data_IF_305925099693
#
_entry.id   IF_305925099693
#
_cell.length_a   1.000
_cell.length_b   1.000
_cell.length_c   1.000
_cell.angle_alpha   90.00
_cell.angle_beta   90.00
_cell.angle_gamma   90.00
#
_symmetry.space_group_name_H-M   'P 1'
#
loop_
_entity.id
_entity.type
_entity.pdbx_description
1 polymer ?
#
# COMPACT_ATOMS: atom_id res chain seq x y z
N UNK A 1 20.55 1.84 14.98
CA UNK A 1 19.00 1.46 14.86
C UNK A 1 19.04 0.24 14.45
N UNK A 2 18.38 -1.15 14.69
CA UNK A 2 18.91 -2.19 14.32
C UNK A 2 16.95 -2.04 13.53
N UNK A 3 16.93 -2.87 11.80
CA UNK A 3 16.20 -2.28 11.17
C UNK A 3 15.47 -4.19 11.64
N UNK A 4 14.19 -4.40 12.24
CA UNK A 4 14.11 -5.46 12.61
C UNK A 4 13.64 -5.75 10.68
N UNK A 5 13.63 -7.13 10.07
CA UNK A 5 14.02 -7.48 9.45
C UNK A 5 12.26 -8.12 9.31
N UNK A 6 11.06 -7.87 9.04
CA UNK A 6 10.06 -8.26 8.94
C UNK A 6 9.71 -8.40 7.19
N UNK A 7 8.81 -9.88 7.24
CA UNK A 7 8.44 -9.76 6.16
C UNK A 7 6.83 -8.78 5.93
N UNK A 8 7.08 -8.29 4.58
CA UNK A 8 5.70 -7.27 4.35
C UNK A 8 5.20 -8.03 3.59
N UNK A 9 3.62 -8.06 2.75
CA UNK A 9 2.92 -8.30 2.25
C UNK A 9 3.23 -7.74 0.87
N UNK A 10 3.22 -9.00 0.15
CA UNK A 10 4.13 -9.08 -1.36
C UNK A 10 2.87 -8.78 -2.30
N UNK A 11 2.96 -7.84 -3.48
CA UNK A 11 1.86 -7.38 -4.59
C UNK A 11 0.76 -8.50 -5.01
N UNK A 12 1.22 -9.90 -4.52
CA UNK A 12 0.14 -11.05 -4.73
C UNK A 12 -0.85 -11.47 -3.64
N UNK A 13 -0.31 -11.13 -2.11
CA UNK A 13 -1.21 -11.17 -1.05
C UNK A 13 -1.97 -9.48 -1.07
N UNK A 14 -1.70 -8.47 -1.44
CA UNK A 14 -2.29 -7.29 -1.81
C UNK A 14 -3.64 -7.58 -3.02
N UNK A 15 -3.40 -8.28 -4.21
CA UNK A 15 -4.10 -8.29 -5.10
C UNK A 15 -5.25 -9.41 -4.55
N UNK A 16 -5.21 -10.38 -3.86
CA UNK A 16 -5.65 -11.12 -2.90
C UNK A 16 -6.63 -10.55 -2.30
N UNK A 17 -6.23 -9.73 -1.50
CA UNK A 17 -6.71 -9.12 0.08
C UNK A 17 -8.08 -7.51 -0.97
N UNK A 18 -7.74 -7.19 -1.75
CA UNK A 18 -8.50 -6.56 -2.59
C UNK A 18 -9.16 -7.13 -3.76
N UNK A 19 -9.74 -8.49 -3.79
CA UNK A 19 -9.85 -9.05 -4.86
C UNK A 19 -9.95 -8.87 -6.17
N UNK A 20 -8.69 -8.23 -6.53
CA UNK A 20 -8.49 -8.09 -7.98
C UNK A 20 -7.35 -8.84 -7.93
N UNK A 21 -7.26 -8.67 -9.80
CA UNK A 21 -5.62 -9.35 -10.61
C UNK A 21 -4.96 -8.39 -11.04
N UNK A 22 -3.78 -9.16 -11.85
CA UNK A 22 -2.71 -8.71 -11.99
C UNK A 22 -2.44 -7.20 -12.92
N UNK A 23 -3.77 -7.85 -13.62
CA UNK A 23 -4.43 -6.92 -14.85
C UNK A 23 -5.37 -5.94 -15.06
N UNK A 24 -5.96 -6.02 -13.96
CA UNK A 24 -6.77 -4.50 -13.54
C UNK A 24 -5.76 -3.50 -12.73
N UNK A 25 -4.48 -3.83 -12.23
CA UNK A 25 -3.56 -3.19 -11.26
C UNK A 25 -2.54 -3.27 -11.89
N UNK A 26 -1.92 -1.95 -11.80
CA UNK A 26 -0.43 -1.09 -11.94
C UNK A 26 0.07 -0.70 -10.73
N UNK A 27 0.61 -1.39 -9.63
CA UNK A 27 2.11 -1.18 -8.90
C UNK A 27 2.78 0.11 -9.28
N UNK A 28 2.95 0.99 -8.40
CA UNK A 28 3.62 2.30 -9.18
C UNK A 28 4.30 2.54 -7.42
N UNK A 29 6.07 2.20 -7.75
CA UNK A 29 7.36 2.88 -7.06
C UNK A 29 7.51 1.83 -6.09
N UNK A 30 8.04 1.67 -4.99
CA UNK A 30 8.18 0.68 -4.03
C UNK A 30 7.33 0.99 -3.06
N UNK A 31 6.88 0.13 -1.87
CA UNK A 31 6.06 0.04 -0.81
C UNK A 31 7.12 0.76 -0.25
N UNK A 32 6.32 1.82 1.26
CA UNK A 32 6.91 2.17 1.73
C UNK A 32 6.21 1.99 3.16
N UNK A 33 6.94 2.11 4.10
CA UNK A 33 6.50 1.61 5.60
C UNK A 33 7.28 2.57 7.03
N UNK A 34 5.99 2.71 7.50
CA UNK A 34 6.55 3.33 8.43
C UNK A 34 6.52 2.65 9.84
N UNK A 35 7.60 2.91 11.16
CA UNK A 35 7.65 2.44 12.53
C UNK A 35 7.18 3.33 13.24
N UNK A 36 6.10 3.41 14.16
CA UNK A 36 5.90 4.11 15.59
C UNK A 36 6.51 3.36 16.36
N UNK A 37 6.51 3.88 17.95
CA UNK A 37 6.86 3.36 19.10
C UNK A 37 5.77 1.58 19.54
N UNK A 38 4.38 1.91 18.94
CA UNK A 38 3.24 1.21 18.91
C UNK A 38 2.96 0.23 18.10
N UNK A 39 3.25 1.10 16.82
CA UNK A 39 2.86 0.33 15.59
C UNK A 39 3.74 0.64 14.10
N UNK A 40 3.33 -0.45 13.26
CA UNK A 40 4.63 -0.63 12.25
C UNK A 40 3.24 -0.75 11.09
N UNK A 41 3.58 0.61 9.85
CA UNK A 41 2.55 0.51 9.08
C UNK A 41 2.84 0.30 7.48
N UNK A 42 2.67 -0.28 6.76
CA UNK A 42 3.58 -0.42 5.22
C UNK A 42 2.14 0.03 4.24
N UNK A 43 2.41 0.65 3.34
CA UNK A 43 1.76 1.17 1.82
C UNK A 43 2.10 0.43 0.98
N UNK A 44 1.53 0.61 0.04
CA UNK A 44 1.70 0.14 -1.54
C UNK A 44 0.77 1.27 -2.20
N UNK A 45 1.52 1.55 -3.33
CA UNK A 45 0.43 2.93 -4.16
C UNK A 45 0.43 1.70 -5.33
N UNK A 46 -1.10 2.25 -6.18
CA UNK A 46 -0.99 1.71 -6.94
C UNK A 46 -2.19 2.60 -8.03
N UNK A 47 -2.46 1.68 -9.23
CA UNK A 47 -3.54 2.71 -9.96
C UNK A 47 -4.33 1.75 -10.94
N UNK A 48 -5.39 1.29 -11.02
CA UNK A 48 -6.45 0.94 -12.31
C UNK A 48 -5.59 1.01 -13.47
N UNK A 49 -5.35 -0.08 -14.15
CA UNK A 49 -4.81 0.14 -15.72
C UNK A 49 -6.08 0.94 -16.47
N UNK A 50 -7.62 0.58 -16.59
CA UNK A 50 -8.22 1.22 -17.30
C UNK A 50 -9.28 2.37 -16.56
N UNK A 51 -8.52 2.62 -15.39
CA UNK A 51 -9.05 4.02 -15.04
C UNK A 51 -9.00 5.11 -15.94
N UNK A 52 -9.60 6.13 -16.26
CA UNK A 52 -9.83 6.97 -17.43
C UNK A 52 -9.07 8.35 -16.72
N UNK A 53 -9.73 8.65 -15.15
CA UNK A 53 -8.75 9.49 -14.64
C UNK A 53 -7.70 9.47 -13.91
N UNK A 54 -6.78 8.30 -13.90
CA UNK A 54 -5.44 7.87 -13.46
C UNK A 54 -5.45 7.82 -12.06
N UNK A 55 -6.48 7.27 -11.39
CA UNK A 55 -6.37 7.88 -9.58
C UNK A 55 -5.27 7.35 -9.13
N UNK A 56 -4.15 7.78 -8.23
CA UNK A 56 -3.44 7.18 -7.40
C UNK A 56 -4.27 6.38 -6.06
N UNK A 57 -4.06 5.23 -5.95
CA UNK A 57 -4.99 4.36 -4.95
C UNK A 57 -3.58 3.95 -3.70
N UNK A 58 -3.66 3.74 -2.56
CA UNK A 58 -2.88 3.80 -1.70
C UNK A 58 -3.51 2.54 -1.15
N UNK A 59 -3.09 1.40 -0.99
CA UNK A 59 -3.61 0.26 0.29
C UNK A 59 -2.71 0.71 1.79
N UNK A 60 -3.65 0.41 2.94
CA UNK A 60 -2.59 0.12 4.18
C UNK A 60 -2.41 -0.60 4.81
N UNK A 61 -1.79 -1.05 5.69
CA UNK A 61 -1.53 -2.30 6.30
C UNK A 61 -1.09 -1.71 7.46
N UNK A 62 -1.43 -2.51 8.90
CA UNK A 62 -0.44 -2.31 10.30
C UNK A 62 -0.39 -3.64 10.13
N UNK A 63 0.84 -3.69 10.96
CA UNK A 63 1.52 -5.07 12.06
C UNK A 63 0.72 -5.18 13.27
N UNK A 64 0.15 -6.51 13.35
CA UNK A 64 -0.21 -6.56 14.96
C UNK A 64 0.62 -8.24 14.97
N UNK A 65 1.32 -8.23 15.52
CA UNK A 65 2.42 -9.33 15.97
C UNK A 65 3.42 -9.43 14.87
N UNK A 66 2.92 -11.30 14.49
CA UNK A 66 3.52 -11.57 13.47
C UNK A 66 2.58 -11.39 11.42
N UNK A 67 1.36 -10.70 12.39
CA UNK A 67 0.79 -11.15 10.76
C UNK A 67 0.26 -9.37 10.77
N UNK A 68 0.26 -9.44 9.43
CA UNK A 68 -0.09 -7.74 8.61
C UNK A 68 -1.73 -7.75 8.50
N UNK A 69 -2.11 -6.97 8.92
CA UNK A 69 -4.16 -6.80 8.47
C UNK A 69 -4.06 -5.94 7.70
N UNK A 70 -4.88 -5.95 6.71
CA UNK A 70 -5.67 -4.97 5.97
C UNK A 70 -6.49 -4.17 6.43
N UNK A 71 -6.45 -2.90 6.35
CA UNK A 71 -6.86 -2.04 6.62
C UNK A 71 -7.96 -1.26 6.29
N UNK A 72 -7.18 -0.68 4.47
CA UNK A 72 -8.17 -0.26 3.33
C UNK A 72 -7.76 0.18 2.33
N UNK A 73 -8.17 1.15 1.52
CA UNK A 73 -7.56 1.46 0.12
C UNK A 73 -7.93 3.41 0.35
N UNK A 74 -6.69 4.48 0.19
CA UNK A 74 -7.12 5.40 0.17
C UNK A 74 -6.69 6.13 -1.49
N UNK A 75 -7.72 6.92 -1.56
CA UNK A 75 -7.11 7.71 -2.91
C UNK A 75 -6.20 8.88 -2.34
N UNK A 76 -5.20 8.24 -3.23
CA UNK A 76 -4.40 9.91 -2.89
C UNK A 76 -4.35 10.77 -4.06
N UNK A 77 -4.94 11.76 -4.03
CA UNK A 77 -5.41 13.34 -4.60
C UNK A 77 -4.56 13.75 -3.98
N UNK A 78 -3.61 13.99 -5.30
CA UNK A 78 -2.32 14.74 -5.71
C UNK A 78 -2.78 16.37 -4.85
N UNK A 79 -2.30 16.48 -3.27
CA UNK A 79 -1.90 17.44 -3.10
C UNK A 79 -0.98 18.69 -3.93
N UNK A 80 -1.97 19.71 -4.67
CA UNK A 80 -1.75 20.67 -5.37
C UNK A 80 -0.28 21.34 -4.74
N UNK A 81 0.90 20.71 -4.65
CA UNK A 81 2.11 21.32 -3.90
C UNK A 81 1.54 23.20 -4.50
N UNK A 82 1.02 23.92 -3.47
CA UNK A 82 1.01 24.80 -4.61
C UNK A 82 2.01 25.97 -3.61
N UNK A 83 2.72 26.36 -4.21
CA UNK A 83 3.54 27.72 -4.21
C UNK A 83 5.22 27.09 -3.85
#
# INVERSE_FOLDING_TARGET
MTLLSFIIPTDKDILRDLNENSRSIKFIGLGDFSQKINEIKFSRTFSYRFDKEKTLKQVIYFKQGLVWQFEGVVSLQEKSISK
#
